data_IF_233371146101
#
_entry.id   IF_233371146101
#
_cell.length_a   1.000
_cell.length_b   1.000
_cell.length_c   1.000
_cell.angle_alpha   90.00
_cell.angle_beta   90.00
_cell.angle_gamma   90.00
#
_symmetry.space_group_name_H-M   'P 1'
#
loop_
_entity.id
_entity.type
_entity.pdbx_description
1 polymer ?
#
# COMPACT_ATOMS: atom_id res chain seq x y z
N UNK A 1 -17.85 -10.35 30.59
CA UNK A 1 -18.29 -10.55 32.21
C UNK A 1 -19.44 -11.07 32.15
N UNK A 2 -19.30 -12.10 32.85
CA UNK A 2 -20.83 -12.93 32.87
C UNK A 2 -21.79 -11.86 34.15
N UNK A 3 -22.58 -12.12 34.81
CA UNK A 3 -23.61 -11.62 35.24
C UNK A 3 -23.34 -12.09 36.99
N UNK A 4 -23.33 -10.96 37.81
CA UNK A 4 -23.42 -11.33 39.07
C UNK A 4 -24.61 -10.87 39.87
N UNK A 5 -25.57 -12.03 40.08
CA UNK A 5 -26.80 -11.42 41.15
C UNK A 5 -26.17 -10.88 42.26
N UNK A 6 -27.04 -9.77 42.95
CA UNK A 6 -26.78 -9.32 44.63
C UNK A 6 -27.35 -10.88 45.72
N UNK A 7 -26.58 -10.50 46.34
CA UNK A 7 -26.80 -11.82 47.26
C UNK A 7 -28.61 -11.98 48.43
N UNK A 8 -29.28 -10.88 48.16
CA UNK A 8 -29.93 -11.02 48.87
C UNK A 8 -31.18 -10.61 47.89
N UNK A 9 -31.23 -11.18 46.48
CA UNK A 9 -31.90 -11.38 45.50
C UNK A 9 -31.61 -12.74 44.90
N UNK A 10 -31.93 -14.10 44.47
CA UNK A 10 -31.77 -15.31 44.52
C UNK A 10 -32.30 -15.52 42.92
N UNK A 11 -31.65 -15.97 41.96
CA UNK A 11 -31.71 -16.28 40.22
C UNK A 11 -33.00 -17.10 40.10
N UNK A 12 -33.88 -17.00 39.60
CA UNK A 12 -35.18 -17.60 39.35
C UNK A 12 -34.82 -18.13 37.71
N UNK A 13 -36.28 -19.59 37.18
CA UNK A 13 -36.19 -19.34 35.81
C UNK A 13 -36.62 -18.14 34.68
N UNK A 14 -37.62 -17.65 35.84
CA UNK A 14 -38.53 -16.26 35.42
C UNK A 14 -37.88 -15.15 35.63
N UNK A 15 -36.19 -15.30 36.08
CA UNK A 15 -35.65 -13.95 36.38
C UNK A 15 -34.40 -14.42 37.14
N UNK A 16 -33.37 -14.45 35.65
CA UNK A 16 -32.11 -15.12 35.96
C UNK A 16 -31.09 -14.22 35.92
N UNK A 17 -31.43 -12.84 35.89
CA UNK A 17 -30.61 -11.96 36.11
C UNK A 17 -31.08 -10.72 37.31
N UNK A 18 -31.30 -10.70 38.68
CA UNK A 18 -32.29 -10.08 39.23
C UNK A 18 -31.89 -8.85 39.22
N UNK A 19 -32.29 -7.70 38.92
CA UNK A 19 -30.96 -6.37 38.88
C UNK A 19 -31.24 -5.59 40.48
N UNK A 20 -30.06 -4.68 40.09
CA UNK A 20 -29.38 -4.35 41.55
C UNK A 20 -30.29 -2.89 42.50
N UNK A 21 -30.90 -3.05 43.56
CA UNK A 21 -31.76 -2.02 43.85
C UNK A 21 -31.47 -1.03 45.07
N UNK A 22 -32.06 -0.03 45.44
CA UNK A 22 -31.59 0.91 46.32
C UNK A 22 -33.15 0.74 47.24
N UNK A 23 -32.07 0.72 48.69
CA UNK A 23 -32.52 0.21 50.08
C UNK A 23 -33.80 1.66 50.25
N UNK A 24 -34.64 1.10 50.43
CA UNK A 24 -35.69 2.63 50.81
C UNK A 24 -36.73 2.06 52.33
N UNK A 25 -36.06 3.03 53.15
CA UNK A 25 -36.28 2.58 54.48
C UNK A 25 -37.80 3.04 55.41
N UNK A 26 -38.19 4.14 54.35
CA UNK A 26 -39.38 3.91 54.64
C UNK A 26 -40.77 3.02 54.45
N UNK A 27 -40.05 1.64 52.91
CA UNK A 27 -40.83 0.86 53.43
C UNK A 27 -40.46 -0.54 53.71
N UNK A 28 -39.46 -0.34 54.58
CA UNK A 28 -38.50 -1.57 55.23
C UNK A 28 -37.50 -2.05 54.10
N UNK A 29 -37.50 -1.66 52.94
CA UNK A 29 -36.90 -2.60 51.79
C UNK A 29 -35.18 -2.30 52.01
N UNK A 30 -34.58 -3.29 52.83
CA UNK A 30 -32.96 -2.96 52.60
C UNK A 30 -32.28 -3.46 51.01
N UNK A 31 -31.53 -2.28 50.74
CA UNK A 31 -30.73 -2.60 49.40
C UNK A 31 -30.16 -3.71 48.62
N UNK A 32 -30.03 -3.80 47.65
CA UNK A 32 -29.39 -5.15 46.91
C UNK A 32 -27.55 -4.92 47.94
N UNK A 33 -27.57 -6.26 48.30
CA UNK A 33 -26.19 -6.80 48.94
C UNK A 33 -25.47 -6.97 47.56
N UNK A 34 -24.20 -6.55 46.91
CA UNK A 34 -23.54 -6.86 45.96
C UNK A 34 -22.73 -7.32 46.40
N UNK A 35 -22.42 -8.92 46.21
CA UNK A 35 -21.16 -9.46 45.91
C UNK A 35 -19.48 -9.05 45.22
N UNK A 36 -18.78 -9.09 46.23
CA UNK A 36 -17.29 -8.59 45.51
C UNK A 36 -17.05 -8.85 44.53
N UNK A 37 -17.56 -10.04 43.83
CA UNK A 37 -16.81 -10.24 42.72
C UNK A 37 -17.97 -9.23 41.32
N UNK A 38 -19.10 -9.29 41.61
CA UNK A 38 -19.90 -8.06 41.16
C UNK A 38 -18.63 -6.75 40.96
N UNK A 39 -18.16 -6.23 41.63
CA UNK A 39 -17.11 -5.05 41.88
C UNK A 39 -15.72 -5.64 40.97
N UNK A 40 -15.08 -6.52 41.69
CA UNK A 40 -13.78 -6.43 41.22
C UNK A 40 -13.41 -7.42 40.04
N UNK A 41 -14.62 -7.82 39.34
CA UNK A 41 -14.59 -8.49 38.19
C UNK A 41 -14.06 -7.54 36.63
N UNK A 42 -15.38 -6.35 36.92
CA UNK A 42 -14.98 -5.16 35.87
C UNK A 42 -13.93 -4.56 36.42
N UNK A 43 -12.99 -4.17 37.29
CA UNK A 43 -11.90 -3.86 37.78
C UNK A 43 -10.93 -4.78 37.12
N UNK A 44 -10.43 -6.31 37.00
CA UNK A 44 -9.97 -7.12 36.50
C UNK A 44 -10.06 -6.68 35.09
N UNK A 45 -11.28 -6.57 34.41
CA UNK A 45 -11.11 -6.42 32.94
C UNK A 45 -10.58 -5.15 32.63
N UNK A 46 -10.58 -4.23 33.11
CA UNK A 46 -10.31 -2.83 33.14
C UNK A 46 -8.90 -2.82 32.90
N UNK A 47 -8.30 -3.77 34.02
CA UNK A 47 -6.60 -4.02 34.35
C UNK A 47 -6.20 -4.87 33.24
N UNK A 48 -6.81 -5.75 32.80
CA UNK A 48 -6.71 -6.59 31.88
C UNK A 48 -6.68 -5.70 30.42
N UNK A 49 -7.48 -4.74 29.93
CA UNK A 49 -7.22 -3.71 28.80
C UNK A 49 -5.79 -2.96 29.06
N UNK A 50 -5.78 -2.44 30.20
CA UNK A 50 -4.28 -1.21 30.41
C UNK A 50 -3.14 -2.42 29.95
N UNK A 51 -3.06 -3.38 30.86
CA UNK A 51 -2.20 -4.52 30.64
C UNK A 51 -1.65 -4.75 29.07
N UNK A 52 -2.90 -4.68 28.60
CA UNK A 52 -2.61 -5.47 26.87
C UNK A 52 -2.31 -4.37 26.10
N UNK A 53 -2.92 -3.16 26.74
CA UNK A 53 -2.39 -2.14 25.58
C UNK A 53 -0.74 -1.58 25.88
N UNK A 54 0.11 -2.59 27.31
CA UNK A 54 1.30 -2.31 27.50
C UNK A 54 1.52 -1.40 28.63
N UNK A 55 0.77 -1.08 29.30
CA UNK A 55 1.03 0.32 30.54
C UNK A 55 1.30 -0.55 31.73
N UNK A 56 1.81 -0.18 32.54
CA UNK A 56 1.92 -0.32 33.50
C UNK A 56 0.45 0.30 34.82
N UNK A 57 -0.18 -1.00 35.38
CA UNK A 57 -1.37 0.55 35.73
C UNK A 57 -0.94 0.98 37.05
N UNK A 58 -1.77 2.51 37.39
CA UNK A 58 -1.19 3.34 38.24
C UNK A 58 -2.62 3.35 39.04
N UNK A 59 -2.67 3.94 40.35
CA UNK A 59 -3.74 4.79 41.17
C UNK A 59 -3.94 6.18 41.19
N UNK A 60 -2.60 6.69 40.35
CA UNK A 60 -2.36 8.00 40.26
C UNK A 60 -2.80 8.81 39.25
N UNK A 61 -3.29 7.44 37.63
CA UNK A 61 -3.42 7.94 36.45
C UNK A 61 -5.12 7.60 36.38
N UNK A 62 -5.85 8.12 36.43
CA UNK A 62 -7.14 7.91 36.24
C UNK A 62 -7.87 7.88 34.73
N UNK A 63 -6.92 8.21 34.09
CA UNK A 63 -7.10 8.46 32.48
C UNK A 63 -6.80 7.04 31.70
N UNK A 64 -5.88 6.12 32.75
CA UNK A 64 -5.59 4.65 31.95
C UNK A 64 -6.03 3.80 30.73
N UNK A 65 -7.38 3.61 31.12
CA UNK A 65 -8.49 3.13 30.19
C UNK A 65 -8.59 3.68 29.34
N UNK A 66 -8.67 4.79 29.18
CA UNK A 66 -8.60 5.88 27.67
C UNK A 66 -7.56 5.64 27.14
N UNK A 67 -6.38 6.45 27.68
CA UNK A 67 -4.80 5.88 27.16
C UNK A 67 -4.46 4.67 26.55
N UNK A 68 -4.80 3.24 27.21
CA UNK A 68 -4.74 1.79 26.60
C UNK A 68 -5.70 1.57 25.21
N UNK A 69 -7.28 2.16 25.27
CA UNK A 69 -7.73 2.48 24.07
C UNK A 69 -7.40 2.94 23.18
N UNK A 70 -6.72 4.11 23.05
CA UNK A 70 -6.10 4.66 22.11
C UNK A 70 -4.96 4.35 21.68
N UNK A 71 -4.03 3.50 22.33
CA UNK A 71 -2.70 2.84 22.30
C UNK A 71 -3.64 1.78 21.10
N UNK A 72 -4.18 0.97 22.10
CA UNK A 72 -4.90 -0.40 20.64
C UNK A 72 -5.63 0.30 19.32
N UNK A 73 -6.28 1.46 19.27
CA UNK A 73 -7.38 1.78 18.07
C UNK A 73 -5.58 1.97 17.81
N UNK A 74 -4.49 2.67 17.87
CA UNK A 74 -3.74 3.10 17.01
C UNK A 74 -2.62 2.00 16.68
N UNK A 75 -2.80 0.46 16.98
CA UNK A 75 -2.14 -0.41 17.10
C UNK A 75 -0.78 0.10 17.50
N UNK A 76 -0.73 0.13 18.66
CA UNK A 76 0.47 0.54 19.69
C UNK A 76 0.62 -0.39 20.65
N UNK A 77 -0.27 -1.27 20.88
CA UNK A 77 -0.85 -2.18 21.96
C UNK A 77 -2.18 -3.12 22.03
N UNK A 78 -2.06 -4.26 22.57
CA UNK A 78 -3.40 -5.51 22.34
C UNK A 78 -2.54 -6.37 21.30
N UNK A 79 -2.96 -7.36 21.30
CA UNK A 79 -2.57 -8.57 21.20
C UNK A 79 -2.06 -8.51 19.37
N UNK A 80 -0.27 -8.50 18.89
CA UNK A 80 -0.33 -7.76 17.71
C UNK A 80 -1.28 -8.56 16.94
N UNK A 81 -1.68 -9.62 16.58
CA UNK A 81 -2.39 -10.25 15.85
C UNK A 81 -3.79 -9.88 15.35
N UNK A 82 -3.82 -8.72 15.35
CA UNK A 82 -5.16 -8.00 14.77
C UNK A 82 -5.27 -7.62 13.97
N UNK A 83 -4.32 -7.00 13.86
CA UNK A 83 -4.00 -6.17 12.10
C UNK A 83 -2.94 -6.82 11.66
N UNK A 84 -2.08 -7.61 12.55
CA UNK A 84 -0.58 -8.34 12.15
C UNK A 84 -0.70 -9.44 10.70
N UNK A 85 -2.41 -9.50 10.68
CA UNK A 85 -2.97 -10.96 9.62
C UNK A 85 -3.91 -10.19 8.27
N UNK A 86 -4.17 -8.70 8.45
CA UNK A 86 -5.24 -8.48 7.59
C UNK A 86 -4.66 -8.19 6.36
N UNK A 87 -5.42 -9.08 5.08
CA UNK A 87 -4.55 -8.86 4.20
C UNK A 87 -4.07 -7.57 3.32
N UNK A 88 -4.43 -6.45 3.81
CA UNK A 88 -4.15 -5.12 3.23
C UNK A 88 -2.28 -4.75 3.14
N UNK A 89 -2.21 -4.21 2.00
CA UNK A 89 -0.83 -3.62 1.28
C UNK A 89 -0.20 -2.57 2.29
N UNK A 90 0.59 -2.00 2.36
CA UNK A 90 1.22 -1.26 3.20
C UNK A 90 0.87 0.57 2.37
N UNK A 91 0.35 1.15 3.14
CA UNK A 91 -0.06 2.43 2.09
C UNK A 91 0.78 3.74 2.46
N UNK A 92 1.34 4.31 1.60
CA UNK A 92 2.10 5.59 1.80
C UNK A 92 0.89 7.13 1.89
N UNK A 93 0.75 7.29 2.92
CA UNK A 93 -0.01 8.33 3.14
C UNK A 93 0.63 9.78 2.75
N UNK A 94 1.85 10.22 3.16
CA UNK A 94 2.76 11.46 2.92
C UNK A 94 3.07 11.35 1.43
N UNK A 95 2.95 12.74 0.59
CA UNK A 95 3.76 13.69 -0.75
C UNK A 95 2.65 12.31 -1.83
N UNK A 96 1.17 12.40 -1.62
CA UNK A 96 0.35 11.28 -2.88
C UNK A 96 0.99 10.49 -3.19
N UNK A 97 1.38 9.31 -1.79
CA UNK A 97 1.56 7.75 -1.96
C UNK A 97 2.68 7.36 -2.28
N UNK A 98 4.18 8.58 -1.91
CA UNK A 98 5.40 8.52 -2.30
C UNK A 98 6.47 8.62 -1.17
N UNK A 99 7.64 7.91 -1.45
CA UNK A 99 8.55 8.42 -0.39
C UNK A 99 9.61 9.61 -1.10
N UNK A 100 9.57 10.64 -0.31
CA UNK A 100 11.16 11.27 -0.84
C UNK A 100 12.78 10.40 -0.24
N UNK A 101 13.62 10.26 -1.42
CA UNK A 101 14.85 10.04 -0.69
C UNK A 101 15.63 11.43 -1.41
N UNK A 102 16.65 11.50 -0.60
CA UNK A 102 17.83 12.26 -1.03
C UNK A 102 19.26 11.15 -1.71
N UNK A 103 19.55 11.57 -2.26
CA UNK A 103 21.31 11.13 -2.74
C UNK A 103 22.25 12.07 -2.65
N UNK A 104 23.49 11.12 -2.72
CA UNK A 104 24.43 11.92 -2.64
C UNK A 104 25.82 10.67 -3.40
N UNK A 105 26.79 11.14 -3.56
CA UNK A 105 27.41 9.92 -4.60
C UNK A 105 28.13 8.81 -2.94
N UNK A 106 27.35 7.75 -3.54
CA UNK A 106 27.96 6.74 -2.74
C UNK A 106 26.75 6.61 -1.40
N UNK A 107 25.45 7.10 -1.42
CA UNK A 107 24.77 6.95 -0.59
C UNK A 107 23.45 7.66 -0.91
N UNK A 108 22.02 6.76 -0.34
CA UNK A 108 20.71 7.32 -0.35
C UNK A 108 20.20 7.40 1.17
N UNK A 109 19.19 8.43 0.80
CA UNK A 109 18.83 8.41 2.39
C UNK A 109 17.28 8.86 2.68
N UNK A 110 16.42 8.11 2.99
CA UNK A 110 14.91 8.32 3.43
C UNK A 110 15.07 9.34 3.93
N UNK A 111 13.84 10.57 3.54
CA UNK A 111 13.45 12.07 4.05
C UNK A 111 12.76 11.15 5.61
N UNK A 112 12.95 12.39 6.30
CA UNK A 112 12.11 11.74 7.84
C UNK A 112 10.85 12.21 8.09
N UNK A 113 10.03 12.35 8.81
CA UNK A 113 8.75 12.50 8.67
C UNK A 113 7.18 12.19 7.92
N UNK A 114 7.98 10.97 7.42
CA UNK A 114 7.05 10.63 6.29
C UNK A 114 5.95 9.34 6.82
N UNK A 115 4.83 9.50 6.39
CA UNK A 115 3.69 8.24 7.16
C UNK A 115 3.68 7.28 5.98
N UNK A 116 2.86 5.92 6.52
CA UNK A 116 2.24 5.21 5.90
C UNK A 116 1.64 4.38 6.89
N UNK A 117 0.66 3.10 6.55
CA UNK A 117 0.05 2.83 7.17
C UNK A 117 0.24 1.27 6.75
N UNK A 118 0.71 0.42 7.71
CA UNK A 118 0.83 -1.25 7.98
C UNK A 118 -0.31 -2.08 8.68
N UNK A 119 -0.99 -2.65 7.21
CA UNK A 119 -1.86 -3.66 7.51
C UNK A 119 -3.40 -2.73 7.63
N UNK A 120 -3.45 -1.30 7.24
CA UNK A 120 -4.69 -0.73 7.35
C UNK A 120 -4.79 -0.53 8.73
N UNK A 121 -4.04 -0.37 10.09
CA UNK A 121 -4.14 -0.52 10.84
C UNK A 121 -3.10 0.20 12.22
N UNK A 122 -1.77 0.02 11.28
CA UNK A 122 -0.55 0.66 12.40
C UNK A 122 0.11 1.61 11.43
N UNK A 123 -0.22 2.77 12.03
CA UNK A 123 0.48 4.59 11.79
C UNK A 123 1.95 4.02 12.14
N UNK A 124 2.96 4.10 10.50
CA UNK A 124 4.31 3.98 11.16
C UNK A 124 4.94 5.48 10.73
N UNK A 125 6.38 6.01 11.30
CA UNK A 125 6.68 7.33 10.80
C UNK A 125 7.85 6.80 10.45
N UNK A 126 8.83 7.47 9.83
CA UNK A 126 10.09 7.27 9.32
C UNK A 126 11.41 8.13 10.52
N UNK A 127 10.18 8.99 10.82
CA UNK A 127 10.72 9.49 12.23
C UNK A 127 11.45 8.24 13.21
N UNK A 128 10.74 6.89 13.38
CA UNK A 128 11.00 6.14 14.47
C UNK A 128 12.38 5.58 14.26
N UNK A 129 13.22 5.47 12.66
CA UNK A 129 13.90 5.24 12.33
C UNK A 129 15.29 6.63 12.59
N UNK A 130 16.62 6.16 13.47
CA UNK A 130 17.37 7.01 13.55
C UNK A 130 17.57 7.40 12.21
N UNK A 131 18.64 8.33 11.89
CA UNK A 131 19.26 8.74 10.26
C UNK A 131 20.21 7.27 9.98
N UNK A 132 20.98 7.14 10.72
CA UNK A 132 21.53 5.89 10.11
C UNK A 132 21.02 4.77 9.78
N UNK A 133 19.64 4.32 10.22
CA UNK A 133 19.21 2.83 9.75
C UNK A 133 18.18 3.88 8.17
N UNK A 134 17.71 5.38 8.36
CA UNK A 134 17.58 5.65 6.68
C UNK A 134 18.69 5.79 5.71
N UNK A 135 19.69 6.23 6.27
CA UNK A 135 20.74 6.10 5.19
C UNK A 135 21.98 4.73 4.85
N UNK A 136 21.57 4.32 3.59
CA UNK A 136 22.13 3.62 2.97
C UNK A 136 23.06 3.85 1.78
N UNK A 137 24.22 2.94 1.88
CA UNK A 137 25.43 3.01 1.06
C UNK A 137 25.10 2.09 0.06
N UNK A 138 25.66 2.57 -1.74
CA UNK A 138 25.47 2.21 -2.51
C UNK A 138 27.27 2.25 -3.05
N UNK A 139 26.95 0.84 -4.24
CA UNK A 139 28.74 0.93 -4.52
C UNK A 139 28.05 0.86 -6.50
N UNK A 140 29.02 1.57 -7.32
CA UNK A 140 28.91 2.19 -8.40
C UNK A 140 28.58 0.70 -9.75
N UNK A 141 27.66 1.28 -10.51
CA UNK A 141 27.20 -0.06 -11.37
C UNK A 141 26.11 -1.08 -11.06
N UNK A 142 25.54 -0.19 -9.94
CA UNK A 142 24.23 -1.42 -9.32
C UNK A 142 22.80 -1.03 -9.34
N UNK A 143 21.82 -2.08 -9.34
CA UNK A 143 20.76 -1.39 -9.33
C UNK A 143 20.22 -2.48 -7.86
N UNK A 144 19.68 -1.34 -6.84
CA UNK A 144 18.68 -2.03 -5.19
C UNK A 144 17.64 -1.15 -5.68
N UNK A 145 17.06 -2.37 -4.73
CA UNK A 145 15.79 -1.82 -4.29
C UNK A 145 15.89 -1.37 -2.92
N UNK A 146 15.24 -0.32 -2.04
CA UNK A 146 15.28 0.36 -1.13
C UNK A 146 13.43 0.02 -0.47
N UNK A 147 13.76 -0.95 0.43
CA UNK A 147 12.55 -1.42 0.79
C UNK A 147 12.11 -0.62 2.46
N UNK A 148 11.17 -0.99 3.09
CA UNK A 148 10.88 -1.14 4.39
C UNK A 148 10.12 -2.89 4.90
N UNK A 149 10.24 -3.63 5.76
CA UNK A 149 9.83 -4.66 6.57
C UNK A 149 9.68 -5.24 7.66
N UNK A 150 8.73 -5.48 7.67
CA UNK A 150 8.13 -5.78 9.25
C UNK A 150 8.92 -7.22 9.61
N UNK A 151 9.73 -7.25 10.48
CA UNK A 151 10.46 -8.41 10.92
C UNK A 151 9.88 -9.15 12.33
N UNK A 152 8.77 -9.95 12.29
CA UNK A 152 8.23 -10.45 13.82
C UNK A 152 8.55 -9.44 14.65
N UNK A 153 7.36 -8.25 14.60
CA UNK A 153 7.43 -7.07 15.60
C UNK A 153 8.27 -5.89 15.62
N UNK A 154 9.74 -6.11 14.86
CA UNK A 154 10.68 -5.19 14.12
C UNK A 154 10.72 -4.81 12.83
N UNK A 155 10.13 -3.27 12.62
CA UNK A 155 10.12 -2.55 11.45
C UNK A 155 12.15 -2.16 11.52
N UNK A 156 12.06 -3.06 9.36
CA UNK A 156 13.96 -2.49 9.28
C UNK A 156 13.72 -1.80 7.88
N UNK A 157 14.35 -0.59 7.94
CA UNK A 157 14.95 -0.11 6.51
C UNK A 157 16.31 -0.74 5.70
N UNK A 158 15.56 -1.46 4.77
CA UNK A 158 16.44 -2.32 3.83
C UNK A 158 17.27 -1.95 2.65
N UNK A 159 18.31 -1.72 2.29
CA UNK A 159 18.95 -2.01 0.61
C UNK A 159 19.24 -3.00 0.34
N UNK A 160 18.93 -3.52 -1.12
CA UNK A 160 18.92 -5.01 -1.66
C UNK A 160 19.65 -4.68 -2.83
N UNK A 161 20.72 -5.23 -3.39
CA UNK A 161 21.65 -5.40 -4.28
C UNK A 161 20.62 -6.38 -4.68
N UNK A 162 19.93 -5.75 -5.95
CA UNK A 162 19.40 -6.81 -7.39
C UNK A 162 20.33 -8.27 -7.99
N UNK A 163 22.04 -7.72 -7.65
CA UNK A 163 22.40 -9.06 -7.94
C UNK A 163 22.88 -9.94 -6.94
N UNK A 164 22.47 -9.64 -5.54
CA UNK A 164 23.09 -10.27 -4.98
C UNK A 164 22.09 -11.39 -4.90
N UNK A 165 22.34 -12.66 -4.40
CA UNK A 165 22.09 -14.08 -5.08
C UNK A 165 21.29 -14.57 -3.58
N UNK A 166 21.72 -13.83 -2.32
CA UNK A 166 20.67 -14.11 -1.37
C UNK A 166 19.82 -13.67 -1.17
N UNK A 167 19.44 -12.10 -2.07
CA UNK A 167 18.24 -11.89 -2.28
C UNK A 167 17.37 -11.92 -3.45
N UNK A 168 17.93 -12.41 -4.54
CA UNK A 168 17.99 -12.48 -5.96
C UNK A 168 17.99 -13.97 -6.85
N UNK A 169 17.96 -14.70 -5.84
CA UNK A 169 18.88 -16.55 -5.98
C UNK A 169 18.42 -16.77 -7.95
N UNK A 170 17.25 -16.34 -7.88
CA UNK A 170 17.17 -16.50 -9.47
C UNK A 170 17.41 -15.83 -10.17
N UNK A 171 18.21 -14.44 -10.21
CA UNK A 171 18.72 -13.76 -10.97
C UNK A 171 17.63 -13.42 -11.98
N UNK A 172 16.43 -13.22 -11.32
CA UNK A 172 15.20 -12.59 -11.61
C UNK A 172 15.53 -10.62 -12.26
N UNK A 173 14.86 -10.98 -13.82
CA UNK A 173 15.41 -9.76 -13.92
C UNK A 173 14.52 -8.40 -12.89
N UNK A 174 14.86 -6.90 -13.03
CA UNK A 174 14.63 -5.87 -12.12
C UNK A 174 12.59 -5.89 -11.85
N UNK A 175 11.80 -5.84 -12.61
CA UNK A 175 10.50 -5.80 -12.92
C UNK A 175 10.09 -7.32 -13.10
N UNK A 176 10.21 -8.28 -12.39
CA UNK A 176 10.02 -9.17 -12.21
C UNK A 176 9.14 -9.15 -10.69
N UNK A 177 7.34 -9.51 -10.70
CA UNK A 177 6.60 -9.00 -9.96
C UNK A 177 6.71 -9.90 -8.63
N UNK A 178 8.05 -10.69 -8.44
CA UNK A 178 8.57 -11.46 -6.81
C UNK A 178 8.98 -10.06 -6.23
N UNK A 179 9.07 -8.77 -6.72
CA UNK A 179 10.08 -8.13 -6.03
C UNK A 179 9.25 -6.86 -5.72
N UNK A 180 7.80 -7.23 -6.09
CA UNK A 180 6.64 -6.18 -5.66
C UNK A 180 6.57 -6.32 -4.57
N UNK A 181 5.52 -5.55 -3.99
CA UNK A 181 4.99 -4.97 -2.66
C UNK A 181 3.93 -6.35 -2.22
N UNK A 182 4.71 -6.56 -0.61
CA UNK A 182 3.82 -7.99 0.04
C UNK A 182 3.63 -6.75 1.01
N UNK A 183 2.40 -7.17 1.95
CA UNK A 183 1.67 -7.11 2.94
C UNK A 183 2.64 -6.76 4.05
N UNK A 184 4.04 -7.09 4.38
CA UNK A 184 5.19 -6.79 5.02
C UNK A 184 6.35 -6.55 4.68
N UNK A 185 6.20 -6.36 3.32
CA UNK A 185 7.35 -5.73 2.47
C UNK A 185 7.09 -4.98 1.95
N UNK A 186 7.10 -3.56 2.05
CA UNK A 186 6.87 -2.34 1.60
C UNK A 186 8.52 -1.97 -0.04
N UNK A 187 8.02 -2.09 -1.23
CA UNK A 187 8.71 -1.75 -2.21
C UNK A 187 8.80 -0.47 -2.27
N UNK A 188 9.80 0.92 -1.74
CA UNK A 188 9.28 2.20 -1.48
C UNK A 188 10.36 2.69 -2.92
N UNK A 189 11.22 2.52 -3.47
CA UNK A 189 12.02 2.68 -4.44
C UNK A 189 12.98 1.90 -4.76
N UNK A 190 13.05 2.14 -6.69
CA UNK A 190 14.56 1.60 -6.96
C UNK A 190 15.58 2.60 -7.27
N UNK A 191 16.76 2.30 -7.14
CA UNK A 191 18.37 3.20 -6.98
C UNK A 191 18.89 2.32 -8.07
N UNK A 192 19.33 3.49 -9.21
CA UNK A 192 20.40 3.22 -10.20
C UNK A 192 21.65 3.60 -9.91
N UNK A 193 22.99 3.03 -9.70
CA UNK A 193 24.05 3.64 -9.59
C UNK A 193 24.83 3.97 -10.73
N UNK A 194 25.48 4.85 -11.18
CA UNK A 194 26.33 4.58 -12.25
C UNK A 194 27.67 4.38 -12.13
N UNK A 195 28.96 4.39 -13.14
CA UNK A 195 30.06 4.11 -12.67
C UNK A 195 30.97 5.03 -12.12
N UNK A 196 30.54 6.36 -11.90
CA UNK A 196 30.79 7.50 -10.61
C UNK A 196 29.89 7.13 -9.20
N UNK A 197 29.71 6.02 -9.07
CA UNK A 197 28.64 6.05 -8.01
C UNK A 197 27.47 6.73 -7.50
N UNK A 198 26.90 7.45 -8.38
CA UNK A 198 25.70 8.57 -8.18
C UNK A 198 24.55 7.73 -8.14
N UNK A 199 23.37 7.77 -7.43
CA UNK A 199 22.31 7.21 -7.61
C UNK A 199 21.83 8.16 -8.32
N UNK A 200 20.64 7.00 -9.13
CA UNK A 200 19.41 7.77 -9.66
C UNK A 200 18.11 7.15 -8.65
N UNK A 201 17.39 7.98 -8.10
CA UNK A 201 16.56 6.99 -7.13
C UNK A 201 15.09 7.29 -8.06
N UNK A 202 14.27 6.33 -8.55
CA UNK A 202 12.94 5.99 -8.93
C UNK A 202 11.74 6.10 -7.92
N UNK A 203 11.23 6.54 -7.32
CA UNK A 203 10.72 6.32 -6.40
C UNK A 203 9.26 5.96 -6.56
N UNK A 204 8.52 4.63 -5.64
CA UNK A 204 7.29 4.10 -6.45
C UNK A 204 6.02 4.39 -5.12
N UNK A 205 5.22 4.35 -6.06
CA UNK A 205 3.56 4.70 -5.84
C UNK A 205 3.34 3.42 -5.03
N UNK A 206 3.15 3.91 -3.78
CA UNK A 206 2.29 2.33 -2.93
C UNK A 206 1.21 2.96 -2.25
N UNK A 207 -0.16 2.61 -2.52
CA UNK A 207 -1.31 2.57 -1.94
C UNK A 207 -1.90 1.18 -1.81
N UNK A 208 -2.36 0.99 -0.81
CA UNK A 208 -3.48 -0.23 -0.88
C UNK A 208 -4.60 -0.55 -2.17
N UNK A 209 -5.04 0.32 -2.83
CA UNK A 209 -5.66 0.64 -4.22
C UNK A 209 -4.86 1.53 -5.15
N UNK A 210 -4.44 0.90 -6.23
CA UNK A 210 -3.89 1.77 -7.03
C UNK A 210 -4.24 2.06 -8.70
N UNK A 211 -5.19 3.64 -9.07
CA UNK A 211 -5.80 3.63 -10.38
C UNK A 211 -4.88 4.46 -11.05
N UNK A 212 -4.83 4.12 -12.13
CA UNK A 212 -4.37 5.26 -13.45
C UNK A 212 -5.30 4.78 -14.61
N UNK A 213 -5.53 6.33 -15.07
CA UNK A 213 -6.35 6.35 -15.85
C UNK A 213 -5.63 7.60 -16.98
N UNK A 214 -5.34 7.76 -18.20
CA UNK A 214 -4.46 8.41 -18.99
C UNK A 214 -5.01 8.26 -20.45
N UNK A 215 -5.09 9.43 -21.29
CA UNK A 215 -5.38 9.28 -22.90
C UNK A 215 -4.23 10.31 -23.10
N UNK A 216 -3.48 9.59 -23.98
CA UNK A 216 -2.52 10.21 -25.17
C UNK A 216 -3.14 10.55 -26.07
N UNK A 217 -2.56 11.71 -27.09
CA UNK A 217 -3.39 11.99 -28.37
C UNK A 217 -1.54 12.49 -29.09
N UNK A 218 -1.90 12.39 -30.69
CA UNK A 218 -0.92 12.08 -31.07
C UNK A 218 -0.65 12.44 -32.81
N UNK A 219 0.08 12.57 -33.56
CA UNK A 219 0.41 12.03 -34.72
C UNK A 219 1.00 10.48 -34.98
N UNK A 220 0.65 9.82 -35.64
CA UNK A 220 0.94 8.58 -35.74
C UNK A 220 1.71 8.35 -37.15
N UNK A 221 2.91 7.86 -36.93
CA UNK A 221 3.60 7.44 -38.29
C UNK A 221 3.25 6.65 -39.18
N UNK A 222 3.33 7.38 -40.69
CA UNK A 222 3.25 6.20 -41.87
C UNK A 222 4.08 4.74 -41.48
N UNK A 223 3.88 3.98 -41.85
CA UNK A 223 4.57 2.57 -42.02
C UNK A 223 4.18 1.78 -43.67
N UNK A 224 5.03 0.95 -43.83
CA UNK A 224 4.81 0.00 -45.01
C UNK A 224 3.07 -1.19 -44.29
N UNK A 225 2.78 -1.16 -44.90
CA UNK A 225 1.63 -2.62 -44.63
C UNK A 225 2.14 -3.27 -45.87
N UNK A 226 1.15 -4.59 -45.68
CA UNK A 226 1.11 -5.21 -47.15
C UNK A 226 1.69 -4.55 -48.68
N UNK A 227 1.60 -4.38 -49.48
CA UNK A 227 2.19 -3.54 -50.54
C UNK A 227 2.48 -2.10 -51.24
N UNK A 228 2.65 -1.11 -49.68
CA UNK A 228 3.05 0.71 -49.83
C UNK A 228 3.14 0.77 -48.62
N UNK A 229 2.86 2.01 -48.49
CA UNK A 229 3.03 2.97 -47.43
C UNK A 229 1.37 3.27 -47.02
N UNK A 230 0.84 1.92 -46.81
CA UNK A 230 -0.78 2.21 -46.33
C UNK A 230 -1.08 1.79 -44.91
N UNK A 231 -0.30 1.93 -43.98
CA UNK A 231 0.09 1.67 -42.81
C UNK A 231 0.01 3.38 -41.50
N UNK A 232 -0.86 3.25 -40.94
CA UNK A 232 -0.99 4.26 -39.47
C UNK A 232 -0.36 3.78 -38.24
N UNK A 233 0.45 4.08 -37.69
CA UNK A 233 0.99 3.64 -36.21
C UNK A 233 0.98 4.66 -35.48
N UNK A 234 0.83 4.25 -34.24
CA UNK A 234 1.01 5.23 -32.96
C UNK A 234 1.40 4.58 -31.94
N UNK A 235 2.72 4.91 -31.20
CA UNK A 235 2.97 3.88 -30.02
C UNK A 235 3.09 5.03 -28.97
N UNK A 236 2.71 4.91 -27.54
CA UNK A 236 2.99 5.77 -26.59
C UNK A 236 3.28 4.96 -25.63
N UNK A 237 3.57 5.90 -24.32
CA UNK A 237 4.30 5.28 -23.06
C UNK A 237 3.58 6.14 -21.64
N UNK A 238 3.17 5.47 -21.05
CA UNK A 238 2.38 6.02 -19.84
C UNK A 238 2.94 5.51 -18.56
N UNK A 239 3.78 6.26 -17.47
CA UNK A 239 4.31 6.06 -16.69
C UNK A 239 3.34 5.89 -15.33
N UNK A 240 3.90 4.94 -14.45
CA UNK A 240 2.81 4.85 -13.38
C UNK A 240 3.90 4.65 -12.22
N UNK A 241 4.98 4.26 -12.47
CA UNK A 241 5.90 3.74 -10.98
C UNK A 241 5.41 3.27 -9.60
N UNK A 242 4.69 2.46 -9.93
CA UNK A 242 4.02 1.29 -8.78
C UNK A 242 5.20 0.79 -8.26
N UNK A 243 4.59 0.43 -6.86
CA UNK A 243 5.51 -0.26 -6.03
C UNK A 243 5.14 -2.07 -6.23
N UNK A 244 3.99 -2.47 -7.24
CA UNK A 244 3.57 -3.17 -7.64
C UNK A 244 3.06 -3.25 -8.90
N UNK A 245 3.12 -4.45 -9.71
CA UNK A 245 3.10 -4.48 -11.39
C UNK A 245 1.50 -4.87 -11.42
N UNK A 246 0.83 -3.82 -12.43
CA UNK A 246 -0.39 -3.49 -12.36
C UNK A 246 -1.16 -4.64 -13.31
N UNK A 247 -2.73 -4.38 -12.91
CA UNK A 247 -3.24 -4.83 -14.47
C UNK A 247 -3.68 -3.82 -14.96
N UNK A 248 -2.96 -4.02 -16.39
CA UNK A 248 -3.33 -2.85 -17.19
C UNK A 248 -4.26 -3.19 -18.62
N UNK A 249 -5.13 -2.20 -18.96
CA UNK A 249 -5.74 -2.06 -20.06
C UNK A 249 -5.21 -1.19 -20.97
N UNK A 250 -5.12 -1.21 -22.65
CA UNK A 250 -4.74 -0.31 -23.76
C UNK A 250 -5.80 -0.23 -24.22
N UNK A 251 -6.55 0.65 -24.85
CA UNK A 251 -7.66 0.78 -26.16
C UNK A 251 -6.38 1.93 -26.88
N UNK A 252 -7.28 2.35 -27.52
CA UNK A 252 -7.02 3.37 -28.83
C UNK A 252 -7.29 2.97 -30.19
N UNK A 253 -6.80 4.35 -30.60
CA UNK A 253 -7.46 4.27 -32.37
C UNK A 253 -6.14 4.77 -33.44
N UNK A 254 -6.21 4.86 -34.47
CA UNK A 254 -5.21 5.61 -35.31
C UNK A 254 -6.05 5.68 -36.81
N UNK A 255 -6.45 7.09 -36.70
CA UNK A 255 -7.26 7.28 -37.36
C UNK A 255 -6.58 8.68 -38.46
N UNK A 256 -7.52 9.23 -39.82
CA UNK A 256 -6.72 9.82 -40.56
C UNK A 256 -7.75 10.69 -41.35
N UNK A 257 -7.69 11.93 -41.73
CA UNK A 257 -8.68 12.93 -42.31
C UNK A 257 -9.14 12.62 -43.69
N UNK A 258 -9.40 11.64 -44.35
CA UNK A 258 -9.67 11.14 -45.69
C UNK A 258 -10.75 9.99 -45.28
N UNK A 259 -11.36 9.50 -46.41
CA UNK A 259 -11.98 8.53 -46.21
C UNK A 259 -11.26 7.13 -47.37
N UNK A 260 -10.38 6.92 -46.41
CA UNK A 260 -9.84 5.29 -46.97
C UNK A 260 -10.73 3.78 -46.84
N UNK A 261 -10.64 2.93 -47.58
CA UNK A 261 -10.99 1.97 -46.92
C UNK A 261 -10.42 1.02 -46.46
N UNK A 262 -10.39 0.11 -45.35
CA UNK A 262 -10.01 -0.63 -44.50
C UNK A 262 -9.35 -1.55 -45.34
N UNK A 263 -8.09 -2.01 -45.40
CA UNK A 263 -7.71 -3.27 -46.67
C UNK A 263 -7.53 -4.47 -45.40
N UNK A 264 -7.18 -4.48 -44.50
CA UNK A 264 -6.19 -5.13 -42.79
C UNK A 264 -7.11 -5.15 -41.80
N UNK A 265 -6.62 -4.71 -41.24
CA UNK A 265 -7.52 -4.68 -39.75
C UNK A 265 -7.02 -2.88 -39.36
N UNK A 266 -8.17 -2.20 -38.29
CA UNK A 266 -8.22 -1.33 -37.93
C UNK A 266 -7.67 -1.24 -36.17
N UNK A 267 -6.78 -0.48 -35.76
CA UNK A 267 -6.47 -0.40 -34.26
C UNK A 267 -5.97 -1.48 -33.56
N UNK A 268 -5.08 -2.25 -34.16
CA UNK A 268 -4.77 -3.54 -33.76
C UNK A 268 -3.38 -2.87 -33.08
N UNK A 269 -3.72 -3.56 -31.91
CA UNK A 269 -2.65 -3.52 -30.99
C UNK A 269 -1.40 -4.57 -31.43
N UNK A 270 -0.09 -4.10 -31.75
CA UNK A 270 1.03 -4.51 -31.89
C UNK A 270 2.04 -5.43 -31.04
N UNK A 271 2.02 -4.14 -30.07
CA UNK A 271 3.03 -4.64 -28.86
C UNK A 271 2.32 -3.99 -27.95
N UNK A 272 2.85 -4.63 -26.38
CA UNK A 272 2.33 -4.25 -25.40
C UNK A 272 3.18 -4.14 -24.18
N UNK A 273 3.59 -4.05 -23.67
CA UNK A 273 4.95 -4.15 -22.37
C UNK A 273 4.34 -3.57 -21.14
N UNK A 274 4.33 -4.29 -20.43
CA UNK A 274 3.32 -3.49 -18.92
C UNK A 274 4.45 -4.08 -18.16
N UNK A 275 4.84 -3.12 -17.35
CA UNK A 275 5.95 -3.09 -15.90
C UNK A 275 4.85 -2.31 -14.96
N UNK A 276 5.75 -2.26 -13.99
CA UNK A 276 5.32 -1.54 -12.73
C UNK A 276 5.53 -0.07 -12.57
N UNK A 277 7.08 0.58 -13.63
CA UNK A 277 6.93 1.63 -13.66
C UNK A 277 6.49 2.51 -14.97
N UNK A 278 4.97 1.37 -15.89
CA UNK A 278 4.75 1.99 -16.75
C UNK A 278 4.64 0.99 -18.08
N UNK A 279 3.36 1.19 -19.05
CA UNK A 279 2.78 0.68 -20.19
C UNK A 279 3.41 1.20 -21.53
N UNK A 280 4.14 0.93 -22.30
CA UNK A 280 4.43 0.89 -23.69
C UNK A 280 3.33 0.23 -23.94
N UNK A 281 2.87 0.92 -25.33
CA UNK A 281 2.33 0.05 -26.48
C UNK A 281 2.44 0.91 -28.04
N UNK A 282 1.69 0.07 -28.37
CA UNK A 282 1.66 0.40 -30.11
C UNK A 282 0.53 -0.32 -30.85
N UNK A 283 -0.19 0.62 -31.44
CA UNK A 283 -1.37 0.58 -32.48
C UNK A 283 -0.99 0.82 -33.55
N UNK A 284 -2.33 0.26 -34.71
CA UNK A 284 -1.74 0.17 -36.00
C UNK A 284 -2.79 0.13 -36.95
N UNK A 285 -3.11 0.67 -38.01
CA UNK A 285 -4.33 0.85 -38.81
C UNK A 285 -3.28 0.45 -39.95
N UNK A 286 -4.33 -0.37 -41.13
CA UNK A 286 -3.60 -0.73 -42.62
C UNK A 286 -5.25 -0.01 -43.43
N UNK A 287 -4.50 0.42 -44.33
CA UNK A 287 -5.89 1.40 -45.12
C UNK A 287 -5.76 0.46 -46.57
N UNK A 288 -6.60 1.12 -47.63
CA UNK A 288 -6.31 0.45 -48.84
C UNK A 288 -5.76 0.94 -50.01
N UNK A 289 -4.33 1.75 -49.25
CA UNK A 289 -3.99 2.83 -50.55
C UNK A 289 -2.95 3.35 -49.60
N UNK A 290 -1.84 4.00 -50.46
CA UNK A 290 -0.63 5.11 -49.58
C UNK A 290 -1.03 6.06 -49.37
N UNK A 291 -0.44 6.74 -48.22
CA UNK A 291 -1.37 7.78 -47.43
C UNK A 291 -0.13 8.61 -47.38
N UNK A 292 -0.05 8.78 -48.55
CA UNK A 292 1.52 10.02 -48.91
C UNK A 292 0.36 11.68 -48.81
N UNK A 293 1.11 12.68 -47.64
CA UNK A 293 0.20 13.88 -48.05
C UNK A 293 -1.41 13.56 -46.72
N UNK A 294 -1.06 12.64 -46.09
CA UNK A 294 -2.60 12.70 -45.30
C UNK A 294 -2.29 13.16 -44.41
N UNK A 295 -3.08 13.68 -43.28
CA UNK A 295 -3.08 13.86 -41.88
C UNK A 295 -3.45 12.88 -41.23
N UNK A 296 -2.97 12.79 -39.69
CA UNK A 296 -2.76 11.89 -39.11
C UNK A 296 -3.25 11.62 -38.10
N UNK A 297 -3.92 11.59 -37.10
CA UNK A 297 -4.50 11.38 -35.67
C UNK A 297 -4.56 10.17 -34.88
N UNK A 298 -4.03 9.78 -33.89
CA UNK A 298 -3.76 8.95 -32.67
C UNK A 298 -4.29 9.41 -31.67
N UNK A 299 -4.76 8.15 -30.80
CA UNK A 299 -5.17 8.33 -29.48
C UNK A 299 -4.89 7.05 -28.75
N UNK A 300 -4.96 7.18 -27.46
CA UNK A 300 -4.16 6.09 -26.82
C UNK A 300 -4.56 5.75 -25.36
N UNK A 301 -5.34 5.02 -24.75
CA UNK A 301 -5.92 5.47 -23.46
C UNK A 301 -5.44 3.93 -22.40
N UNK A 302 -5.23 4.88 -21.73
CA UNK A 302 -4.06 3.14 -20.36
C UNK A 302 -5.58 3.67 -19.29
N UNK A 303 -6.08 2.13 -18.94
CA UNK A 303 -6.09 1.86 -17.91
C UNK A 303 -5.55 0.68 -16.72
N UNK A 304 -5.21 1.23 -15.60
CA UNK A 304 -4.22 0.24 -14.90
C UNK A 304 -5.10 0.17 -13.22
N UNK A 305 -4.63 -0.78 -13.22
CA UNK A 305 -5.82 -0.85 -10.99
C UNK A 305 -4.88 -2.18 -10.83
N UNK A 306 -4.74 -2.04 -9.27
CA UNK A 306 -4.82 -3.28 -8.76
C UNK A 306 -5.34 -2.72 -7.06
#
# INVERSE_FOLDING_TARGET
MKYLPPFNSTPSIENPEPSYFDGNPQAGQKGAVPPGKAIEHPMREILAVIQAAGLVPSDSDLTQLLQAIQLIAAGIGGDPNSFGYNPVFPEIISNGGVMSLSSSVGSVVLAAAQQFIHRGGTLQNTNDFNLAARTKSTVANKTYHYRWRFNAGSPVLELKDLADLAYNPGVLPETHWSFDSTYDDMLIARVVTDAGNTPSVTALFNRNRMLHDETKNGTPIMVGTGTGNDGGQYSESFTLNWARSPLATVTGFVGQATVPLIQGWANKLLAKTVTRYGVNATIQTDYDRALFGVTFFGSMTLQAQL
#
